data_IF_896748492286
#
_entry.id   IF_896748492286
#
_cell.length_a   1.000
_cell.length_b   1.000
_cell.length_c   1.000
_cell.angle_alpha   90.00
_cell.angle_beta   90.00
_cell.angle_gamma   90.00
#
_symmetry.space_group_name_H-M   'P 1'
#
loop_
_entity.id
_entity.type
_entity.pdbx_description
1 polymer ?
#
# COMPACT_ATOMS: atom_id res chain seq x y z
N UNK A 1 67.75 2.23 54.25
CA UNK A 1 67.75 0.52 53.85
C UNK A 1 65.73 0.15 53.34
N UNK A 2 65.73 0.04 52.82
CA UNK A 2 64.81 -0.47 51.69
C UNK A 2 63.58 -0.90 52.21
N UNK A 3 62.57 -0.73 51.42
CA UNK A 3 61.36 -1.70 51.02
C UNK A 3 60.47 -2.70 51.93
N UNK A 4 59.42 -2.45 52.24
CA UNK A 4 58.61 -3.41 52.37
C UNK A 4 57.04 -3.03 52.46
N UNK A 5 56.64 -4.17 51.29
CA UNK A 5 55.67 -4.80 50.80
C UNK A 5 54.43 -4.79 51.29
N UNK A 6 53.00 -4.83 50.88
CA UNK A 6 51.95 -4.88 51.48
C UNK A 6 51.09 -5.27 52.14
N UNK A 7 49.39 -5.15 52.61
CA UNK A 7 48.64 -5.80 53.00
C UNK A 7 47.68 -4.56 52.52
N UNK A 8 47.02 -4.78 51.74
CA UNK A 8 45.31 -5.63 50.59
C UNK A 8 44.03 -5.25 51.93
N UNK A 9 43.27 -5.45 51.03
CA UNK A 9 41.77 -5.36 51.03
C UNK A 9 41.20 -3.72 52.47
N UNK A 10 39.89 -3.84 52.08
CA UNK A 10 38.72 -4.02 51.81
C UNK A 10 38.01 -2.69 51.49
N UNK A 11 37.08 -3.00 50.15
CA UNK A 11 35.83 -2.20 49.45
C UNK A 11 35.20 -1.55 50.01
N UNK A 12 34.32 -0.05 50.18
CA UNK A 12 32.72 -0.05 49.90
C UNK A 12 32.86 1.49 49.47
N UNK A 13 31.96 2.06 48.67
CA UNK A 13 31.61 3.34 47.80
C UNK A 13 30.56 3.89 48.57
N UNK A 14 30.42 4.74 48.31
CA UNK A 14 28.74 5.70 48.38
C UNK A 14 29.08 6.31 47.44
N UNK A 15 28.00 6.75 46.37
CA UNK A 15 27.32 7.38 45.25
C UNK A 15 26.93 8.89 45.65
N UNK A 16 27.01 9.58 44.61
CA UNK A 16 25.84 10.61 44.35
C UNK A 16 26.32 12.22 44.36
N UNK A 17 26.19 12.51 43.17
CA UNK A 17 25.76 14.19 42.66
C UNK A 17 26.81 15.09 42.29
N UNK A 18 27.43 15.57 41.20
CA UNK A 18 27.92 16.00 40.40
C UNK A 18 26.75 17.12 39.99
N UNK A 19 26.36 18.18 40.63
CA UNK A 19 25.24 19.12 39.77
C UNK A 19 26.22 20.13 38.96
N UNK A 20 26.18 19.89 37.84
CA UNK A 20 26.55 20.82 36.96
C UNK A 20 25.81 21.57 36.52
N UNK A 21 25.86 23.10 37.09
CA UNK A 21 24.85 24.26 36.64
C UNK A 21 25.70 25.09 35.65
N UNK A 22 25.52 24.39 33.93
CA UNK A 22 25.84 25.73 32.87
C UNK A 22 24.13 26.24 32.36
N UNK A 23 24.04 27.50 32.17
CA UNK A 23 23.70 28.54 32.05
C UNK A 23 23.18 28.49 30.48
N UNK A 24 22.06 28.87 30.25
CA UNK A 24 21.76 29.06 28.52
C UNK A 24 21.72 30.55 28.68
N UNK A 25 21.69 31.33 27.14
CA UNK A 25 21.07 30.71 25.88
C UNK A 25 21.75 31.39 25.38
N UNK A 26 21.62 31.31 23.52
CA UNK A 26 21.31 31.57 22.44
C UNK A 26 22.86 32.67 21.70
N UNK A 27 22.98 32.30 20.38
CA UNK A 27 22.93 33.17 19.52
C UNK A 27 24.17 32.23 18.44
N UNK A 28 23.40 32.26 17.17
CA UNK A 28 23.64 32.44 15.85
C UNK A 28 24.26 30.73 15.54
N UNK A 29 23.14 29.96 14.77
CA UNK A 29 23.01 29.54 13.47
C UNK A 29 21.72 29.62 12.02
N UNK A 30 22.10 30.16 11.33
CA UNK A 30 21.61 30.12 9.94
C UNK A 30 20.27 30.46 9.81
N UNK A 31 20.14 31.64 9.44
CA UNK A 31 18.65 31.69 8.48
C UNK A 31 18.92 30.46 6.91
N UNK A 32 18.18 29.63 7.04
CA UNK A 32 17.88 29.18 5.95
C UNK A 32 16.62 29.58 5.77
N UNK A 33 16.91 30.71 4.78
CA UNK A 33 15.57 30.61 3.69
C UNK A 33 14.59 29.72 2.86
N UNK A 34 13.69 29.91 3.42
CA UNK A 34 12.41 29.00 3.47
C UNK A 34 12.13 28.53 1.76
N UNK A 35 12.79 28.34 1.00
CA UNK A 35 12.31 27.54 -0.33
C UNK A 35 11.06 27.07 -0.04
N UNK A 36 10.14 27.97 -1.00
CA UNK A 36 8.88 27.63 -0.82
C UNK A 36 8.59 26.00 -1.68
N UNK A 37 8.14 24.82 -1.22
CA UNK A 37 7.75 23.55 -1.53
C UNK A 37 6.51 23.97 -2.37
N UNK A 38 6.79 24.54 -3.75
CA UNK A 38 5.84 24.34 -4.78
C UNK A 38 5.73 22.98 -5.44
N UNK A 39 5.56 21.77 -4.97
CA UNK A 39 5.04 20.43 -5.09
C UNK A 39 4.14 20.99 -5.93
N UNK A 40 3.66 21.25 -7.34
CA UNK A 40 2.82 20.81 -8.06
C UNK A 40 1.35 20.43 -7.53
N UNK A 41 0.14 21.00 -7.84
CA UNK A 41 -0.84 19.91 -7.10
C UNK A 41 -0.94 18.79 -7.42
N UNK A 42 -0.22 18.30 -8.55
CA UNK A 42 -0.39 17.03 -9.33
C UNK A 42 0.65 15.80 -8.06
N UNK A 43 1.30 16.45 -7.13
CA UNK A 43 2.18 15.55 -6.27
C UNK A 43 1.36 14.78 -4.95
N UNK A 44 0.08 14.04 -5.30
CA UNK A 44 -0.37 13.24 -4.86
C UNK A 44 -1.67 11.90 -4.92
N UNK A 45 -1.45 11.10 -5.53
CA UNK A 45 -2.61 10.07 -6.10
C UNK A 45 -2.42 9.53 -7.80
N UNK A 46 -2.44 8.44 -7.39
CA UNK A 46 -2.89 8.26 -9.28
C UNK A 46 -3.66 8.76 -9.93
N UNK A 47 -3.63 9.02 -11.51
CA UNK A 47 -4.45 9.46 -12.55
C UNK A 47 -4.59 8.41 -13.09
N UNK A 48 -5.58 8.83 -14.18
CA UNK A 48 -6.11 8.08 -15.40
C UNK A 48 -4.94 7.42 -15.96
N UNK A 49 -4.26 8.12 -16.43
CA UNK A 49 -2.65 7.89 -17.24
C UNK A 49 -2.01 6.82 -16.39
N UNK A 50 -2.02 6.90 -15.57
CA UNK A 50 -1.31 5.14 -15.04
C UNK A 50 -1.42 3.86 -15.40
N UNK A 51 -2.39 3.92 -16.11
CA UNK A 51 -2.90 2.70 -16.42
C UNK A 51 -1.51 2.16 -16.99
N UNK A 52 -1.28 3.24 -17.82
CA UNK A 52 -0.41 2.85 -18.96
C UNK A 52 0.99 2.37 -18.81
N UNK A 53 1.43 3.03 -17.06
CA UNK A 53 2.38 2.22 -16.27
C UNK A 53 1.81 0.67 -16.17
N UNK A 54 0.79 0.54 -15.41
CA UNK A 54 0.45 -0.97 -15.25
C UNK A 54 0.05 -1.87 -16.65
N UNK A 55 0.40 -1.27 -17.65
CA UNK A 55 0.36 -1.90 -19.13
C UNK A 55 1.37 -2.41 -19.43
N UNK A 56 2.13 -1.13 -18.93
CA UNK A 56 4.06 -1.51 -19.30
C UNK A 56 4.57 -2.89 -18.51
N UNK A 57 4.44 -2.72 -17.09
CA UNK A 57 4.90 -3.45 -16.34
C UNK A 57 4.31 -4.47 -15.78
N UNK A 58 3.49 -5.13 -16.58
CA UNK A 58 2.18 -6.56 -16.96
C UNK A 58 2.67 -6.65 -17.29
N UNK A 59 3.04 -6.30 -18.47
CA UNK A 59 3.71 -7.09 -20.23
C UNK A 59 4.81 -7.75 -20.51
N UNK A 60 5.98 -7.40 -18.93
CA UNK A 60 6.82 -8.10 -18.94
C UNK A 60 6.67 -9.69 -18.45
N UNK A 61 5.35 -9.79 -17.80
CA UNK A 61 4.90 -11.23 -16.79
C UNK A 61 3.89 -11.71 -17.81
N UNK A 62 3.75 -11.92 -19.21
CA UNK A 62 3.16 -12.33 -20.06
C UNK A 62 1.56 -12.00 -19.78
N UNK A 63 0.99 -10.65 -19.18
CA UNK A 63 -0.33 -9.97 -18.64
C UNK A 63 -0.52 -8.81 -19.22
N UNK A 64 -1.65 -8.86 -19.99
CA UNK A 64 -1.96 -7.66 -20.59
C UNK A 64 -3.14 -6.83 -20.21
N UNK A 65 -3.18 -5.82 -20.18
CA UNK A 65 -4.02 -4.61 -19.62
C UNK A 65 -4.96 -4.12 -20.61
N UNK A 66 -6.03 -4.43 -20.99
CA UNK A 66 -6.70 -3.01 -22.31
C UNK A 66 -7.08 -1.90 -22.29
N UNK A 67 -6.99 -1.29 -23.05
CA UNK A 67 -7.28 0.49 -23.23
C UNK A 67 -8.24 0.83 -22.10
N UNK A 68 -8.35 1.73 -21.07
CA UNK A 68 -9.10 1.99 -20.39
C UNK A 68 -10.48 2.65 -21.55
N UNK A 69 -11.86 2.18 -20.61
CA UNK A 69 -13.33 2.09 -21.06
C UNK A 69 -13.79 2.94 -20.03
N UNK A 70 -14.34 4.24 -20.61
CA UNK A 70 -14.78 5.20 -20.29
C UNK A 70 -16.43 4.35 -19.92
N UNK A 71 -16.87 4.61 -18.08
CA UNK A 71 -18.32 4.17 -17.57
C UNK A 71 -18.83 5.45 -17.10
N UNK A 72 -19.85 6.31 -17.47
CA UNK A 72 -20.42 7.55 -17.30
C UNK A 72 -22.00 7.31 -16.71
N UNK A 73 -22.55 6.30 -17.29
CA UNK A 73 -24.30 5.86 -17.03
C UNK A 73 -24.30 5.08 -15.79
N UNK A 74 -25.71 5.03 -15.43
CA UNK A 74 -25.96 4.02 -14.32
C UNK A 74 -25.50 2.82 -14.07
N UNK A 75 -24.67 2.18 -14.80
CA UNK A 75 -23.62 1.44 -14.62
C UNK A 75 -22.33 1.29 -13.80
N UNK A 76 -21.98 2.85 -13.23
CA UNK A 76 -20.84 3.05 -12.64
C UNK A 76 -20.71 2.26 -11.33
N UNK A 77 -21.76 1.95 -10.34
CA UNK A 77 -21.86 1.55 -9.40
C UNK A 77 -21.21 -0.07 -9.54
N UNK A 78 -21.45 -0.79 -10.96
CA UNK A 78 -21.28 -1.86 -10.70
C UNK A 78 -19.58 -2.26 -11.25
N UNK A 79 -18.65 -0.64 -11.35
CA UNK A 79 -17.63 -0.78 -11.64
C UNK A 79 -16.30 -0.48 -10.29
N UNK A 80 -17.06 1.21 -10.02
CA UNK A 80 -16.61 1.46 -8.75
C UNK A 80 -17.86 1.90 -8.07
N UNK A 81 -17.52 1.17 -6.89
CA UNK A 81 -18.20 1.29 -6.06
C UNK A 81 -17.26 1.06 -4.60
N UNK A 82 -16.79 2.23 -3.60
CA UNK A 82 -16.51 1.73 -2.81
C UNK A 82 -17.39 1.90 -1.19
N UNK A 83 -16.67 1.69 -0.11
CA UNK A 83 -17.78 2.09 1.03
C UNK A 83 -17.20 3.12 1.89
N UNK A 84 -17.52 4.07 3.11
CA UNK A 84 -16.91 4.82 3.89
C UNK A 84 -17.98 5.27 4.71
N UNK A 85 -17.60 4.64 5.87
CA UNK A 85 -17.88 4.73 6.73
C UNK A 85 -19.36 3.99 6.50
N UNK A 86 -19.35 3.02 6.39
CA UNK A 86 -19.96 1.80 5.88
C UNK A 86 -21.19 1.92 4.44
N UNK A 87 -21.23 3.30 4.17
CA UNK A 87 -22.10 3.43 3.43
C UNK A 87 -20.98 3.42 1.56
N UNK A 88 -21.78 2.84 1.08
CA UNK A 88 -21.55 2.73 -0.34
C UNK A 88 -21.71 4.08 -1.07
N UNK A 89 -20.65 4.62 -1.48
CA UNK A 89 -20.07 5.62 -2.16
C UNK A 89 -19.92 5.31 -4.01
N UNK A 90 -20.99 6.19 -4.66
CA UNK A 90 -20.23 6.11 -6.67
C UNK A 90 -19.35 7.10 -6.36
N UNK A 91 -18.47 7.37 -7.68
CA UNK A 91 -17.85 8.10 -7.81
C UNK A 91 -18.53 8.49 -9.46
N UNK A 92 -18.30 9.91 -9.94
CA UNK A 92 -18.83 10.66 -10.98
C UNK A 92 -18.23 9.81 -12.26
N UNK A 93 -17.02 9.58 -12.69
CA UNK A 93 -16.37 8.96 -13.35
C UNK A 93 -16.00 8.06 -13.24
N UNK A 94 -15.62 6.57 -14.28
CA UNK A 94 -15.04 5.48 -13.70
C UNK A 94 -14.08 5.28 -15.49
N UNK A 95 -13.47 4.28 -15.14
CA UNK A 95 -12.73 3.61 -16.18
C UNK A 95 -12.48 2.44 -16.02
N UNK A 96 -13.11 1.32 -16.70
CA UNK A 96 -12.77 -0.26 -16.41
C UNK A 96 -11.62 -0.38 -17.83
N UNK A 97 -10.64 -1.24 -17.48
CA UNK A 97 -9.93 -2.50 -17.91
C UNK A 97 -9.89 -3.95 -17.74
N UNK A 98 -9.84 -4.38 -18.92
CA UNK A 98 -9.67 -6.02 -18.75
C UNK A 98 -8.17 -6.38 -18.58
N UNK A 99 -7.90 -7.01 -17.34
CA UNK A 99 -6.85 -8.23 -17.21
C UNK A 99 -6.99 -9.01 -18.15
N UNK A 100 -5.96 -9.39 -18.77
CA UNK A 100 -5.35 -10.65 -19.18
C UNK A 100 -4.49 -11.32 -19.56
N UNK A 101 -4.55 -13.01 -19.40
CA UNK A 101 -2.95 -13.87 -19.41
C UNK A 101 -2.71 -13.65 -20.59
N UNK A 102 -1.54 -14.26 -21.07
CA UNK A 102 -1.10 -14.53 -22.50
C UNK A 102 -2.08 -15.28 -23.63
N UNK A 103 -2.81 -16.17 -22.90
CA UNK A 103 -3.74 -16.92 -24.25
C UNK A 103 -5.04 -15.84 -24.42
N UNK A 104 -5.52 -14.52 -23.58
CA UNK A 104 -6.34 -14.01 -23.93
C UNK A 104 -7.43 -14.33 -23.00
N UNK A 105 -7.22 -15.30 -22.33
CA UNK A 105 -8.23 -15.57 -21.41
C UNK A 105 -8.17 -13.95 -20.16
N UNK A 106 -9.76 -13.93 -19.67
CA UNK A 106 -10.02 -13.00 -18.52
C UNK A 106 -9.46 -13.18 -17.49
N UNK A 107 -8.12 -12.39 -16.88
CA UNK A 107 -8.33 -12.57 -15.47
C UNK A 107 -8.74 -12.06 -14.21
N UNK A 108 -9.76 -10.75 -14.94
CA UNK A 108 -10.40 -9.74 -14.43
C UNK A 108 -10.19 -7.83 -14.47
N UNK A 109 -10.65 -7.10 -14.00
CA UNK A 109 -10.44 -6.00 -14.09
C UNK A 109 -9.67 -4.89 -13.81
N UNK A 110 -9.14 -3.84 -13.80
CA UNK A 110 -8.86 -2.75 -13.21
C UNK A 110 -9.52 -1.85 -13.45
N UNK A 111 -10.36 -1.00 -12.90
CA UNK A 111 -10.83 -0.02 -12.48
C UNK A 111 -10.53 1.43 -11.66
N UNK A 112 -10.31 2.43 -12.50
CA UNK A 112 -10.17 4.03 -11.80
C UNK A 112 -11.57 4.48 -11.66
N UNK A 113 -11.65 5.55 -10.03
CA UNK A 113 -13.27 6.43 -10.53
C UNK A 113 -12.76 7.59 -9.43
N UNK A 114 -13.24 8.49 -9.61
CA UNK A 114 -13.24 9.65 -8.60
C UNK A 114 -14.52 10.77 -9.96
N UNK A 115 -13.82 12.02 -9.92
CA UNK A 115 -14.26 13.17 -11.07
C UNK A 115 -13.22 12.46 -12.19
N UNK A 116 -13.94 13.75 -13.01
CA UNK A 116 -12.78 13.47 -14.09
C UNK A 116 -11.07 14.09 -14.03
N UNK A 117 -11.79 14.90 -13.26
CA UNK A 117 -10.03 16.03 -12.92
C UNK A 117 -9.62 14.93 -11.55
N UNK A 118 -10.00 14.55 -10.72
CA UNK A 118 -9.18 14.08 -9.76
C UNK A 118 -10.04 12.64 -9.58
N UNK A 119 -9.08 11.22 -9.89
CA UNK A 119 -9.49 9.84 -9.68
C UNK A 119 -9.38 9.61 -8.19
N UNK A 120 -9.64 9.05 -7.12
CA UNK A 120 -9.64 8.96 -5.98
C UNK A 120 -9.76 7.53 -5.07
N UNK A 121 -10.63 6.51 -6.30
CA UNK A 121 -10.54 5.14 -6.25
C UNK A 121 -10.06 4.35 -7.08
N UNK A 122 -8.69 3.12 -6.81
CA UNK A 122 -8.44 2.26 -7.70
C UNK A 122 -9.53 0.82 -7.26
N UNK A 123 -9.45 0.23 -8.23
CA UNK A 123 -10.37 -1.12 -7.68
C UNK A 123 -9.81 -2.18 -8.98
N UNK A 124 -8.85 -3.80 -8.09
CA UNK A 124 -8.30 -4.46 -9.11
C UNK A 124 -9.36 -5.70 -8.60
N UNK A 125 -10.15 -6.01 -9.35
CA UNK A 125 -10.97 -7.42 -9.44
C UNK A 125 -9.96 -8.65 -9.82
N UNK A 126 -10.01 -9.40 -9.77
CA UNK A 126 -9.20 -11.10 -9.77
C UNK A 126 -10.06 -12.30 -9.45
N UNK A 127 -10.59 -12.99 -10.42
CA UNK A 127 -11.44 -13.80 -10.28
C UNK A 127 -10.24 -15.17 -10.40
N UNK A 128 -10.69 -16.36 -9.38
CA UNK A 128 -9.46 -17.21 -9.88
C UNK A 128 -10.33 -18.33 -9.16
N UNK A 129 -10.01 -19.65 -9.59
CA UNK A 129 -10.88 -21.27 -9.47
C UNK A 129 -10.41 -21.25 -7.98
N UNK A 130 -8.80 -21.27 -7.62
CA UNK A 130 -8.49 -21.02 -6.07
C UNK A 130 -7.55 -20.12 -6.35
N UNK A 131 -7.27 -19.93 -5.00
CA UNK A 131 -6.07 -19.07 -4.59
C UNK A 131 -4.88 -19.27 -5.13
N UNK A 132 -4.70 -20.46 -5.15
CA UNK A 132 -3.60 -21.22 -6.02
C UNK A 132 -3.26 -21.50 -7.42
N UNK A 133 -4.09 -21.27 -7.82
CA UNK A 133 -4.31 -21.54 -9.77
C UNK A 133 -3.34 -20.20 -10.42
N UNK A 134 -3.58 -19.59 -9.78
CA UNK A 134 -2.66 -18.07 -10.60
C UNK A 134 -2.15 -17.08 -9.47
N UNK A 135 -1.78 -17.59 -8.56
CA UNK A 135 -0.82 -17.16 -7.57
C UNK A 135 0.00 -16.09 -7.86
N UNK A 136 0.40 -16.49 -8.50
CA UNK A 136 2.04 -15.80 -9.06
C UNK A 136 1.60 -14.59 -9.83
N UNK A 137 0.98 -14.69 -10.39
CA UNK A 137 0.03 -13.73 -11.60
C UNK A 137 -0.97 -12.39 -10.60
N UNK A 138 -1.70 -13.33 -9.81
CA UNK A 138 -2.39 -12.60 -8.75
C UNK A 138 -1.50 -11.18 -8.06
N UNK A 139 -0.40 -12.37 -7.15
CA UNK A 139 0.68 -11.36 -6.64
C UNK A 139 1.59 -10.31 -7.46
N UNK A 140 1.66 -10.57 -9.16
CA UNK A 140 2.73 -9.32 -9.81
C UNK A 140 1.34 -8.79 -10.15
N UNK A 141 0.55 -8.77 -10.28
CA UNK A 141 -0.99 -7.54 -10.58
C UNK A 141 -1.10 -6.50 -9.58
N UNK A 142 -1.50 -7.37 -7.98
CA UNK A 142 -1.57 -6.60 -7.00
C UNK A 142 0.03 -5.53 -6.60
N UNK A 143 1.07 -6.04 -6.44
CA UNK A 143 1.90 -5.35 -6.49
C UNK A 143 2.15 -4.81 -7.27
N UNK A 144 1.87 -4.46 -8.31
CA UNK A 144 1.94 -3.85 -9.74
C UNK A 144 1.04 -2.58 -9.36
N UNK A 145 -0.25 -2.90 -9.43
CA UNK A 145 -1.23 -1.88 -8.94
C UNK A 145 -0.74 -1.47 -7.73
N UNK A 146 -0.23 -1.46 -6.87
CA UNK A 146 -0.12 -0.92 -5.28
C UNK A 146 1.11 -0.05 -5.86
N UNK A 147 1.84 -0.73 -6.06
CA UNK A 147 3.39 0.27 -6.48
C UNK A 147 3.17 1.62 -7.66
N UNK A 148 2.37 1.25 -8.38
CA UNK A 148 2.04 2.69 -9.51
C UNK A 148 1.38 3.51 -8.88
N UNK A 149 0.15 3.00 -7.43
CA UNK A 149 -0.93 4.14 -7.54
C UNK A 149 -0.98 4.37 -6.61
N UNK A 150 -0.04 3.87 -5.54
CA UNK A 150 0.43 3.97 -4.17
C UNK A 150 2.07 4.85 -4.11
N UNK A 151 2.61 3.88 -3.79
CA UNK A 151 4.16 4.33 -4.30
C UNK A 151 4.68 3.10 -4.36
N UNK A 152 6.52 3.22 -4.55
CA UNK A 152 7.78 2.20 -4.71
C UNK A 152 8.36 2.29 -3.23
N UNK A 153 7.67 2.95 -2.44
CA UNK A 153 8.07 2.88 -0.60
C UNK A 153 7.57 1.78 0.35
N UNK A 154 7.04 0.99 -0.01
CA UNK A 154 6.59 -0.04 0.83
C UNK A 154 7.42 -0.31 1.87
N UNK A 155 8.58 -1.25 1.19
CA UNK A 155 10.08 -1.11 2.04
C UNK A 155 11.09 -0.30 3.12
N UNK A 156 10.26 1.09 2.90
CA UNK A 156 10.53 2.13 3.32
C UNK A 156 9.71 2.36 4.86
N UNK A 157 8.54 1.69 4.73
CA UNK A 157 7.47 2.02 5.82
C UNK A 157 7.37 0.73 6.89
N UNK A 158 8.21 0.40 8.10
CA UNK A 158 8.16 -0.37 8.63
C UNK A 158 6.95 -0.57 9.57
N UNK A 159 6.33 0.09 9.66
CA UNK A 159 5.09 0.57 10.63
C UNK A 159 3.91 -0.53 9.73
N UNK A 160 4.14 -1.05 8.52
CA UNK A 160 3.27 -2.07 7.81
C UNK A 160 3.22 -3.19 8.02
N UNK A 161 4.47 -3.93 8.90
CA UNK A 161 4.35 -5.18 9.28
C UNK A 161 4.52 -5.94 8.49
N UNK A 162 4.98 -6.19 7.15
CA UNK A 162 5.38 -6.95 6.10
C UNK A 162 6.58 -6.58 5.24
N UNK A 163 7.79 -7.11 4.88
CA UNK A 163 8.79 -6.93 3.82
C UNK A 163 8.26 -6.84 2.79
N UNK A 164 7.64 -7.11 2.35
CA UNK A 164 6.81 -6.95 0.60
C UNK A 164 5.22 -7.20 0.68
N UNK A 165 4.61 -6.43 -0.55
CA UNK A 165 3.48 -6.38 -0.84
C UNK A 165 3.06 -8.19 -1.37
N UNK A 166 3.89 -8.99 -1.62
CA UNK A 166 3.58 -10.27 -2.02
C UNK A 166 3.61 -10.96 -0.96
N UNK A 167 4.34 -10.73 0.37
CA UNK A 167 4.20 -11.43 1.82
C UNK A 167 2.69 -11.22 2.03
N UNK A 168 2.71 -9.55 2.35
CA UNK A 168 0.79 -9.07 2.75
C UNK A 168 -0.35 -9.73 1.84
N UNK A 169 0.37 -9.86 0.72
CA UNK A 169 -1.23 -11.06 0.05
C UNK A 169 -0.78 -12.22 0.42
N UNK A 170 0.19 -12.92 0.35
CA UNK A 170 0.14 -14.33 0.93
C UNK A 170 -0.44 -14.75 2.17
N UNK A 171 -0.40 -13.79 3.29
CA UNK A 171 -0.37 -14.31 4.34
C UNK A 171 -1.91 -13.53 4.53
N UNK A 172 -2.73 -12.70 3.73
CA UNK A 172 -3.92 -12.90 3.57
C UNK A 172 -4.45 -14.04 2.71
N UNK A 173 -4.00 -14.55 1.92
CA UNK A 173 -4.10 -15.44 1.33
C UNK A 173 -4.39 -17.00 2.67
N UNK A 174 -2.81 -16.99 3.24
CA UNK A 174 -3.21 -18.08 4.39
C UNK A 174 -3.70 -17.58 5.50
N UNK A 175 -4.32 -16.56 5.98
CA UNK A 175 -5.05 -16.35 6.77
C UNK A 175 -7.12 -16.85 6.21
N UNK A 176 -7.11 -16.49 5.13
CA UNK A 176 -8.24 -17.18 4.35
C UNK A 176 -8.28 -18.46 4.16
N UNK A 177 -7.18 -19.14 4.30
CA UNK A 177 -7.40 -21.17 4.25
C UNK A 177 -7.39 -21.28 5.94
N UNK A 178 -7.06 -20.31 6.52
CA UNK A 178 -7.09 -21.02 8.25
C UNK A 178 -8.56 -20.33 8.69
N UNK A 179 -9.44 -19.32 8.24
CA UNK A 179 -10.64 -19.00 8.38
C UNK A 179 -12.00 -19.99 7.97
N UNK A 180 -11.45 -21.08 7.51
CA UNK A 180 -12.62 -22.23 6.63
C UNK A 180 -13.14 -21.44 5.56
N UNK A 181 -12.30 -20.67 4.54
CA UNK A 181 -12.75 -19.84 3.28
C UNK A 181 -13.88 -18.88 3.51
N UNK A 182 -13.74 -18.37 4.68
CA UNK A 182 -14.75 -17.28 4.82
C UNK A 182 -14.21 -16.07 4.31
N UNK A 183 -15.35 -15.09 4.18
CA UNK A 183 -14.86 -14.01 3.51
C UNK A 183 -14.14 -13.34 4.50
N UNK A 184 -12.85 -12.86 4.04
CA UNK A 184 -11.87 -11.81 4.75
C UNK A 184 -11.43 -10.55 3.89
N UNK A 185 -11.24 -9.71 5.10
CA UNK A 185 -10.46 -8.17 4.68
C UNK A 185 -9.50 -8.11 5.32
N UNK A 186 -8.69 -7.42 4.63
CA UNK A 186 -7.50 -7.14 5.04
C UNK A 186 -6.93 -5.96 4.72
N UNK A 187 -6.38 -4.58 6.03
CA UNK A 187 -6.15 -3.51 5.53
C UNK A 187 -4.82 -2.72 5.79
N UNK A 188 -3.90 -2.02 4.86
CA UNK A 188 -3.20 -0.90 5.17
C UNK A 188 -3.21 -0.03 5.48
N UNK A 189 -3.09 0.96 6.34
CA UNK A 189 -3.71 2.46 6.46
C UNK A 189 -2.28 3.28 6.58
N UNK A 190 -2.53 4.69 5.83
CA UNK A 190 -1.57 5.64 5.51
C UNK A 190 -0.42 5.07 5.10
N UNK A 191 -0.28 4.44 4.38
CA UNK A 191 0.78 4.44 2.69
C UNK A 191 0.22 5.38 2.24
N UNK A 192 1.44 6.22 2.55
CA UNK A 192 1.42 7.65 1.13
C UNK A 192 -0.38 8.29 1.23
N UNK A 193 -0.68 8.36 1.90
CA UNK A 193 -2.44 9.14 2.58
C UNK A 193 -3.05 8.34 1.70
N UNK A 194 -3.13 7.01 1.74
CA UNK A 194 -3.84 5.71 1.15
C UNK A 194 -4.48 4.64 2.43
N UNK A 195 -5.51 4.45 1.96
CA UNK A 195 -6.21 3.37 2.57
C UNK A 195 -5.53 2.23 1.65
N UNK A 196 -5.46 0.70 1.62
CA UNK A 196 -5.36 -0.33 0.76
C UNK A 196 -6.12 -1.57 1.77
N UNK A 197 -7.15 -2.23 0.63
CA UNK A 197 -7.99 -3.27 1.60
C UNK A 197 -7.58 -4.41 0.34
N UNK A 198 -7.64 -5.62 0.98
CA UNK A 198 -7.60 -6.20 0.05
C UNK A 198 -8.53 -7.29 0.49
N UNK A 199 -9.24 -7.67 -0.11
CA UNK A 199 -11.03 -8.75 0.03
C UNK A 199 -10.29 -10.14 -0.39
N UNK A 200 -11.22 -11.01 0.03
CA UNK A 200 -11.12 -12.44 -0.48
C UNK A 200 -12.71 -12.66 -0.29
N UNK A 201 -13.53 -13.29 -1.49
CA UNK A 201 -14.82 -13.67 -1.02
C UNK A 201 -15.01 -14.68 -1.72
N UNK A 202 -15.31 -15.89 -1.01
CA UNK A 202 -16.13 -17.05 -1.56
C UNK A 202 -17.25 -16.76 -2.70
N UNK A 203 -16.78 -17.35 -4.01
CA UNK A 203 -18.12 -18.11 -4.87
C UNK A 203 -18.87 -19.49 -4.94
N UNK A 204 -19.52 -19.90 -5.71
CA UNK A 204 -19.52 -21.14 -6.21
C UNK A 204 -18.32 -22.08 -6.37
N UNK A 205 -18.00 -21.20 -7.60
CA UNK A 205 -17.24 -22.21 -8.26
C UNK A 205 -15.35 -21.01 -8.27
N UNK A 206 -15.35 -20.55 -7.60
CA UNK A 206 -14.63 -19.17 -7.46
C UNK A 206 -14.35 -18.46 -6.33
N UNK A 207 -13.07 -17.66 -6.51
CA UNK A 207 -12.63 -16.75 -5.53
C UNK A 207 -12.00 -15.91 -5.91
N UNK A 208 -12.79 -14.67 -5.52
CA UNK A 208 -12.59 -12.96 -5.98
C UNK A 208 -11.50 -12.19 -5.02
N UNK A 209 -10.67 -11.99 -5.55
CA UNK A 209 -10.04 -11.38 -4.78
C UNK A 209 -9.95 -9.55 -5.40
N UNK A 210 -10.22 -8.89 -4.31
CA UNK A 210 -10.62 -7.19 -4.66
C UNK A 210 -9.59 -6.63 -3.97
N UNK A 211 -8.45 -6.00 -5.02
CA UNK A 211 -7.46 -5.13 -4.34
C UNK A 211 -8.55 -4.01 -4.30
N UNK A 212 -8.51 -2.61 -3.27
CA UNK A 212 -9.14 -1.72 -3.04
C UNK A 212 -8.07 -0.24 -2.93
N UNK A 213 -7.89 0.78 -3.31
CA UNK A 213 -7.15 1.66 -3.07
C UNK A 213 -7.80 2.75 -3.24
N UNK A 214 -7.85 3.39 -1.99
CA UNK A 214 -8.62 4.51 -1.75
C UNK A 214 -7.55 5.37 -1.45
N UNK A 215 -7.58 7.19 -2.01
CA UNK A 215 -7.13 8.37 -1.40
C UNK A 215 -7.70 9.09 -0.76
N UNK A 216 -7.27 9.77 0.65
CA UNK A 216 -7.84 10.37 1.25
C UNK A 216 -7.91 12.12 1.01
N UNK A 217 -9.26 12.84 0.29
CA UNK A 217 -9.15 13.72 -0.13
C UNK A 217 -8.96 14.48 1.09
#
# INVERSE_FOLDING_TARGET
MPELLIVNKLIVIPIVLVIAVVISYAVLTMDESPKPLTTPIYDSGFTYYDIEKIQTSLKENGIFVSSPTAVTDHTISQYCTFFENGLPKNVEYCTTTAVLDSDGNTLGNINIGGSTDSPILAIANLETGTLESDKEKTFVIFETVIRTLVCDCWEEEDAIGFESIPEWVDAVHTFYYDSDKRNIKSKIDNLADTEILLEITSKDNSVLQTLIILKHV
#
